data_IF_059961045904
#
_entry.id   IF_059961045904
#
_cell.length_a   1.000
_cell.length_b   1.000
_cell.length_c   1.000
_cell.angle_alpha   90.00
_cell.angle_beta   90.00
_cell.angle_gamma   90.00
#
_symmetry.space_group_name_H-M   'P 1'
#
loop_
_entity.id
_entity.type
_entity.pdbx_description
1 polymer ?
#
# COMPACT_ATOMS: atom_id res chain seq x y z
N UNK A 1 -12.25 19.28 -13.17
CA UNK A 1 -12.01 18.07 -12.80
C UNK A 1 -10.85 17.77 -13.28
N UNK A 2 -10.17 17.14 -12.26
CA UNK A 2 -8.18 16.83 -12.29
C UNK A 2 -8.14 15.38 -12.88
N UNK A 3 -7.33 15.16 -14.54
CA UNK A 3 -7.37 14.00 -14.90
C UNK A 3 -6.59 13.09 -13.91
N UNK A 4 -7.57 11.60 -13.25
CA UNK A 4 -6.45 10.86 -12.81
C UNK A 4 -5.35 10.25 -13.97
N UNK A 5 -4.14 10.11 -14.04
CA UNK A 5 -3.24 9.85 -14.86
C UNK A 5 -3.03 8.54 -13.97
N UNK A 6 -3.78 7.29 -14.04
CA UNK A 6 -2.85 6.05 -13.82
C UNK A 6 -2.82 5.33 -15.20
N UNK A 7 -2.18 4.86 -15.01
CA UNK A 7 -1.54 3.92 -16.56
C UNK A 7 -1.29 2.78 -16.10
N UNK A 8 -2.58 2.62 -15.40
CA UNK A 8 -3.38 1.11 -14.96
C UNK A 8 -4.14 0.67 -15.97
N UNK A 9 -4.43 0.10 -16.87
CA UNK A 9 -5.91 -0.52 -17.65
C UNK A 9 -7.07 -0.24 -16.43
N UNK A 10 -7.93 -0.01 -17.00
CA UNK A 10 -9.46 -0.20 -16.17
C UNK A 10 -9.96 -1.73 -15.90
N UNK A 11 -9.08 -2.24 -16.39
CA UNK A 11 -9.42 -3.88 -16.32
C UNK A 11 -8.74 -4.32 -15.25
N UNK A 12 -7.89 -3.66 -14.58
CA UNK A 12 -7.11 -4.31 -13.32
C UNK A 12 -7.28 -3.46 -12.18
N UNK A 13 -7.26 -1.79 -12.24
CA UNK A 13 -7.70 -1.48 -10.62
C UNK A 13 -8.86 -0.25 -11.51
N UNK A 14 -9.99 -0.39 -11.03
CA UNK A 14 -10.94 1.12 -11.22
C UNK A 14 -11.14 1.85 -9.77
N UNK A 15 -11.17 3.00 -10.26
CA UNK A 15 -10.92 4.25 -8.61
C UNK A 15 -12.43 4.70 -8.65
N UNK A 16 -13.04 4.53 -7.86
CA UNK A 16 -14.81 5.54 -7.70
C UNK A 16 -14.28 6.43 -6.36
N UNK A 17 -14.51 7.67 -6.61
CA UNK A 17 -14.10 8.24 -5.57
C UNK A 17 -13.59 7.75 -4.38
N UNK A 18 -13.53 6.99 -3.60
CA UNK A 18 -13.02 6.60 -2.29
C UNK A 18 -13.08 5.14 -1.80
N UNK A 19 -13.59 4.44 -3.35
CA UNK A 19 -13.58 3.19 -3.31
C UNK A 19 -12.53 2.50 -4.75
N UNK A 20 -11.70 1.65 -4.34
CA UNK A 20 -11.38 1.05 -4.97
C UNK A 20 -11.39 -0.60 -5.55
N UNK A 21 -11.67 -1.07 -6.86
CA UNK A 21 -12.07 -2.27 -7.09
C UNK A 21 -10.87 -2.61 -8.12
N UNK A 22 -10.11 -3.91 -7.86
CA UNK A 22 -9.16 -4.63 -8.58
C UNK A 22 -9.24 -5.71 -9.09
N UNK A 23 -9.03 -5.96 -9.88
CA UNK A 23 -9.00 -7.13 -10.85
C UNK A 23 -10.71 -7.58 -10.74
N UNK A 24 -11.80 -6.61 -11.67
CA UNK A 24 -12.84 -7.20 -12.03
C UNK A 24 -13.49 -8.07 -12.61
N UNK A 25 -12.28 -8.02 -13.29
CA UNK A 25 -12.71 -9.44 -14.78
C UNK A 25 -11.78 -10.84 -14.83
N UNK A 26 -10.64 -10.60 -14.74
CA UNK A 26 -9.58 -11.46 -14.25
C UNK A 26 -8.20 -11.03 -13.64
N UNK A 27 -7.13 -11.64 -13.20
CA UNK A 27 -5.99 -10.86 -12.78
C UNK A 27 -5.32 -11.80 -13.49
N UNK A 28 -4.23 -10.72 -14.09
CA UNK A 28 -2.97 -10.96 -14.97
C UNK A 28 -1.72 -10.61 -14.28
N UNK A 29 -1.68 -10.06 -12.79
CA UNK A 29 -0.41 -9.96 -12.27
C UNK A 29 -1.23 -8.98 -10.99
N UNK A 30 -0.31 -9.08 -10.17
CA UNK A 30 -0.40 -7.64 -9.55
C UNK A 30 -0.38 -6.36 -9.61
N UNK A 31 -1.37 -5.23 -9.35
CA UNK A 31 -1.42 -4.07 -9.48
C UNK A 31 -1.42 -3.37 -8.26
N UNK A 32 -0.93 -1.75 -8.04
CA UNK A 32 -1.02 -1.39 -7.46
C UNK A 32 -2.14 0.25 -8.11
N UNK A 33 -2.58 0.73 -6.85
CA UNK A 33 -3.23 2.34 -6.73
C UNK A 33 -2.21 3.20 -5.87
N UNK A 34 -2.32 4.18 -6.56
CA UNK A 34 -1.25 5.59 -6.32
C UNK A 34 -2.02 6.45 -6.02
N UNK A 35 -2.36 6.80 -4.61
CA UNK A 35 -3.12 8.71 -3.87
C UNK A 35 -2.33 9.90 -4.71
N UNK A 36 -2.81 10.97 -4.34
CA UNK A 36 -2.28 12.02 -5.40
C UNK A 36 -1.88 12.61 -4.17
N UNK A 37 -2.23 12.78 -2.62
CA UNK A 37 -1.48 13.38 -1.41
C UNK A 37 -0.42 12.84 -1.61
N UNK A 38 0.83 13.85 -1.55
CA UNK A 38 2.39 14.15 -1.18
C UNK A 38 2.46 13.96 0.77
N UNK A 39 3.43 12.78 0.29
CA UNK A 39 3.76 12.62 2.04
C UNK A 39 5.50 13.07 1.71
N UNK A 40 6.09 13.69 2.80
CA UNK A 40 7.04 14.63 3.18
C UNK A 40 7.94 14.69 4.50
N UNK A 41 8.84 14.74 5.10
CA UNK A 41 9.64 14.87 5.84
C UNK A 41 8.71 16.20 7.37
N UNK A 42 8.19 16.85 6.78
CA UNK A 42 6.62 18.07 7.34
C UNK A 42 5.42 17.62 7.55
N UNK A 43 5.38 16.20 7.09
CA UNK A 43 3.78 15.84 6.81
C UNK A 43 3.43 14.39 7.94
N UNK A 44 2.72 14.49 8.85
CA UNK A 44 1.78 13.74 9.66
C UNK A 44 0.52 13.66 8.70
N UNK A 45 0.42 12.29 8.82
CA UNK A 45 -0.74 11.80 8.02
C UNK A 45 -0.87 10.46 8.35
N UNK A 46 -2.91 10.50 9.06
CA UNK A 46 -3.27 9.45 8.83
C UNK A 46 -4.24 9.17 8.11
N UNK A 47 -4.81 8.09 7.66
CA UNK A 47 -5.65 7.28 7.11
C UNK A 47 -5.56 5.84 7.29
N UNK A 48 -7.05 5.68 7.25
CA UNK A 48 -8.07 4.24 7.41
C UNK A 48 -8.62 3.82 6.06
N UNK A 49 -8.34 2.42 5.87
CA UNK A 49 -8.73 1.54 4.29
C UNK A 49 -9.37 0.69 4.98
N UNK A 50 -10.77 0.83 4.59
CA UNK A 50 -12.03 0.03 5.17
C UNK A 50 -11.59 -1.52 3.87
N UNK A 51 -11.79 -2.22 4.25
CA UNK A 51 -11.75 -3.94 3.54
C UNK A 51 -12.85 -4.85 4.54
N UNK A 52 -14.02 -4.60 3.32
CA UNK A 52 -14.84 -4.70 3.47
C UNK A 52 -15.71 -5.96 3.34
N UNK A 53 -14.38 -6.75 2.50
CA UNK A 53 -14.27 -8.33 2.10
C UNK A 53 -13.42 -8.78 2.37
N UNK A 54 -13.22 -10.56 2.97
CA UNK A 54 -12.68 -10.80 3.04
C UNK A 54 -11.75 -10.86 2.30
N UNK A 55 -10.09 -11.29 2.55
CA UNK A 55 -9.15 -11.19 1.33
C UNK A 55 -8.73 -12.17 0.98
N UNK A 56 -8.43 -12.86 -0.02
CA UNK A 56 -7.77 -13.77 -0.84
C UNK A 56 -6.70 -13.43 -1.62
N UNK A 57 -5.91 -14.38 -2.01
CA UNK A 57 -5.01 -14.21 -3.06
C UNK A 57 -3.67 -14.15 -2.14
N UNK A 58 -2.30 -13.90 -2.98
CA UNK A 58 -1.32 -13.83 -2.55
C UNK A 58 -0.58 -12.41 -1.92
N UNK A 59 -1.32 -11.43 -2.81
CA UNK A 59 -0.30 -10.21 -2.78
C UNK A 59 -0.79 -9.43 -2.62
N UNK A 60 -2.10 -8.96 -1.75
CA UNK A 60 -2.99 -7.90 -1.32
C UNK A 60 -1.66 -7.04 0.19
N UNK A 61 -1.56 -6.08 -0.39
CA UNK A 61 -0.58 -5.14 0.20
C UNK A 61 -0.88 -3.60 0.85
N UNK A 62 -0.93 -2.68 1.62
CA UNK A 62 -0.79 -1.27 2.02
C UNK A 62 0.65 -0.81 2.51
N UNK A 63 0.14 0.74 1.81
CA UNK A 63 1.59 1.17 2.57
C UNK A 63 1.58 2.31 1.68
N UNK A 64 3.32 2.59 1.46
CA UNK A 64 3.32 4.15 0.50
C UNK A 64 4.35 3.88 -0.55
N UNK A 65 4.59 4.60 -1.26
CA UNK A 65 5.70 4.60 -2.42
C UNK A 65 5.93 5.62 -3.00
N UNK A 66 7.05 5.96 -3.67
CA UNK A 66 7.42 7.44 -4.20
C UNK A 66 6.66 7.24 -5.99
N UNK A 67 7.07 8.35 -6.94
CA UNK A 67 6.84 8.01 -8.12
C UNK A 67 7.52 7.45 -9.11
N UNK A 68 8.51 6.97 -8.44
CA UNK A 68 9.14 5.46 -9.02
C UNK A 68 9.20 4.33 -8.66
N UNK A 69 8.07 4.01 -8.03
CA UNK A 69 7.80 2.79 -7.47
C UNK A 69 6.87 2.12 -8.60
N UNK A 70 7.09 0.67 -9.06
CA UNK A 70 5.93 0.43 -9.67
C UNK A 70 4.96 -0.05 -9.23
N UNK A 71 3.88 0.19 -10.30
CA UNK A 71 2.14 0.24 -10.22
C UNK A 71 1.55 -0.97 -10.90
N UNK A 72 2.26 -2.04 -11.60
CA UNK A 72 1.91 -2.85 -12.21
C UNK A 72 2.91 -3.82 -12.58
N UNK A 73 3.10 -5.84 -12.09
CA UNK A 73 3.83 -6.67 -11.92
C UNK A 73 2.96 -7.55 -13.09
N UNK A 74 3.25 -7.21 -14.23
CA UNK A 74 2.29 -8.09 -15.21
C UNK A 74 2.59 -9.50 -15.37
N UNK A 75 2.06 -10.27 -15.05
CA UNK A 75 2.26 -11.83 -15.26
C UNK A 75 3.05 -12.06 -14.00
N UNK A 76 3.01 -11.60 -13.29
CA UNK A 76 3.52 -11.70 -11.49
C UNK A 76 2.65 -11.76 -10.77
N UNK A 77 2.42 -12.74 -10.11
CA UNK A 77 1.33 -12.94 -8.52
C UNK A 77 2.52 -12.65 -7.46
N UNK A 78 3.15 -11.69 -7.45
CA UNK A 78 3.79 -11.39 -6.17
C UNK A 78 3.31 -10.04 -5.37
N UNK A 79 4.08 -10.21 -4.45
CA UNK A 79 4.01 -8.60 -3.24
C UNK A 79 5.07 -8.04 -4.24
N UNK A 80 3.97 -6.48 -4.68
CA UNK A 80 4.39 -5.47 -5.03
C UNK A 80 5.54 -3.91 -4.15
N UNK A 81 4.42 -3.84 -3.33
CA UNK A 81 5.08 -2.64 -2.54
C UNK A 81 6.17 -3.40 -1.49
N UNK A 82 7.31 -2.95 -1.92
CA UNK A 82 8.64 -3.39 -1.29
C UNK A 82 9.29 -4.20 -1.79
N UNK A 83 9.22 -4.79 -2.92
CA UNK A 83 9.84 -5.35 -4.18
C UNK A 83 11.15 -4.76 -4.76
N UNK A 84 10.79 -3.26 -4.54
CA UNK A 84 12.27 -2.21 -4.34
C UNK A 84 12.41 -1.30 -3.57
N UNK A 85 13.45 -0.79 -3.54
CA UNK A 85 13.60 0.40 -2.79
C UNK A 85 12.55 2.05 -2.21
N UNK A 86 11.49 1.38 -3.64
CA UNK A 86 10.91 2.83 -3.99
C UNK A 86 9.43 2.76 -2.84
N UNK A 87 9.21 1.60 -2.66
CA UNK A 87 8.04 1.95 -2.27
C UNK A 87 7.90 0.30 -0.54
N UNK A 88 7.38 0.89 0.11
CA UNK A 88 7.08 0.29 2.14
C UNK A 88 5.96 -0.72 1.89
N UNK A 89 6.07 -1.48 2.09
CA UNK A 89 4.15 -2.26 2.27
C UNK A 89 4.35 -3.58 3.10
N UNK A 90 2.60 -3.26 3.85
CA UNK A 90 2.16 -4.35 4.58
C UNK A 90 1.38 -5.08 4.12
N UNK A 91 2.27 -6.94 3.90
CA UNK A 91 1.05 -7.65 3.29
C UNK A 91 -0.23 -8.33 4.44
N UNK A 92 -1.32 -8.19 3.96
CA UNK A 92 -2.35 -8.42 4.56
C UNK A 92 -1.74 -10.43 5.36
N UNK A 93 -1.14 -11.00 5.04
CA UNK A 93 -0.08 -12.05 5.57
C UNK A 93 0.54 -11.81 6.53
N UNK A 94 0.83 -11.06 7.50
CA UNK A 94 1.46 -10.00 8.37
C UNK A 94 2.95 -9.79 8.24
N UNK A 95 3.75 -9.59 7.16
CA UNK A 95 4.55 -9.24 6.72
C UNK A 95 4.79 -8.00 5.81
N UNK A 96 6.14 -7.10 6.50
CA UNK A 96 6.31 -6.14 5.64
C UNK A 96 7.53 -6.50 4.78
N UNK A 97 7.32 -5.15 3.79
CA UNK A 97 8.42 -5.93 2.81
C UNK A 97 8.82 -3.97 2.18
N UNK A 98 10.18 -4.07 1.67
CA UNK A 98 11.23 -2.92 1.41
C UNK A 98 12.71 -3.25 1.32
N UNK A 99 12.79 -2.92 -0.26
CA UNK A 99 13.87 -3.54 -1.15
C UNK A 99 14.44 -4.95 -1.09
N UNK A 100 13.19 -5.31 -1.37
CA UNK A 100 12.85 -6.80 -1.99
C UNK A 100 13.05 -7.59 -0.94
N UNK A 101 13.03 -7.48 0.99
CA UNK A 101 13.24 -8.18 1.76
C UNK A 101 12.06 -7.95 3.02
N UNK A 102 11.40 -9.54 2.70
CA UNK A 102 10.34 -9.76 3.98
C UNK A 102 10.69 -9.58 5.16
N UNK A 103 9.87 -9.38 5.69
CA UNK A 103 10.26 -9.70 7.45
C UNK A 103 8.45 -9.94 8.50
N UNK A 104 8.77 -10.76 9.27
CA UNK A 104 7.02 -10.63 9.99
C UNK A 104 7.12 -9.88 11.11
N UNK A 105 6.52 -9.30 10.91
CA UNK A 105 5.68 -8.07 11.93
C UNK A 105 4.59 -8.12 12.18
N UNK A 106 3.26 -8.83 12.08
CA UNK A 106 2.15 -8.70 12.88
C UNK A 106 1.35 -10.13 12.39
N UNK A 107 0.22 -10.44 13.13
CA UNK A 107 -0.42 -11.42 12.64
C UNK A 107 -0.98 -11.23 11.14
N UNK A 108 -1.11 -12.40 10.64
CA UNK A 108 -2.24 -11.93 9.14
C UNK A 108 -3.41 -12.09 9.74
N UNK A 109 -4.08 -10.86 8.69
CA UNK A 109 -5.77 -10.58 9.20
C UNK A 109 -5.93 -10.71 7.97
N UNK A 110 -7.70 -11.72 8.06
CA UNK A 110 -8.12 -11.71 6.14
C UNK A 110 -9.90 -11.68 6.79
N UNK A 111 -10.10 -11.66 7.77
CA UNK A 111 -11.64 -10.78 7.84
C UNK A 111 -12.07 -9.61 7.68
N UNK A 112 -12.61 -9.06 7.44
CA UNK A 112 -13.48 -7.74 7.22
C UNK A 112 -12.85 -6.79 8.52
N UNK A 113 -12.41 -5.73 8.04
CA UNK A 113 -10.89 -4.85 8.75
C UNK A 113 -11.21 -3.66 8.44
N UNK A 114 -10.79 -2.60 9.15
CA UNK A 114 -9.79 -1.17 8.91
C UNK A 114 -8.64 -1.81 9.42
N UNK A 115 -7.69 -1.49 8.12
CA UNK A 115 -6.33 -1.27 8.02
C UNK A 115 -6.19 0.25 8.35
N UNK A 116 -5.31 0.97 9.24
CA UNK A 116 -4.95 2.48 8.90
C UNK A 116 -3.68 2.44 9.06
N UNK A 117 -2.79 3.52 8.44
CA UNK A 117 -1.50 4.03 8.00
C UNK A 117 -0.95 5.52 8.74
N UNK A 118 -0.10 5.57 9.52
CA UNK A 118 0.18 6.44 10.17
C UNK A 118 1.90 6.98 9.44
N UNK A 119 1.59 7.81 8.86
CA UNK A 119 2.80 8.28 8.41
C UNK A 119 3.28 9.46 8.72
N UNK A 120 4.51 9.25 9.25
CA UNK A 120 5.21 10.72 10.72
C UNK A 120 6.60 10.78 9.86
N UNK A 121 6.71 11.84 9.29
CA UNK A 121 7.62 12.84 8.89
C UNK A 121 8.81 12.86 9.35
N UNK A 122 8.19 13.67 10.09
CA UNK A 122 9.83 14.44 11.62
C UNK A 122 10.95 12.87 12.02
N UNK A 123 9.89 12.25 12.11
CA UNK A 123 10.60 10.61 12.14
C UNK A 123 11.29 9.80 11.34
N UNK A 124 10.83 10.19 10.32
CA UNK A 124 10.80 9.17 8.83
C UNK A 124 9.90 7.84 9.45
N UNK A 125 9.03 7.82 10.00
CA UNK A 125 8.40 6.53 9.92
C UNK A 125 6.95 6.45 10.08
N UNK A 126 6.57 4.63 9.95
CA UNK A 126 5.66 4.07 9.28
C UNK A 126 4.88 3.39 10.47
N UNK A 127 3.84 3.78 10.60
CA UNK A 127 3.07 2.73 11.71
C UNK A 127 1.83 2.21 11.20
N UNK A 128 1.24 1.18 11.14
CA UNK A 128 0.06 0.35 11.29
C UNK A 128 -1.13 0.36 12.32
N UNK A 129 -2.18 0.46 12.09
CA UNK A 129 -3.48 0.32 13.06
C UNK A 129 -4.22 -1.05 12.73
N UNK A 130 -5.05 -2.35 13.12
CA UNK A 130 -5.48 -2.87 13.02
C UNK A 130 -7.32 -2.71 13.82
N UNK A 131 -8.46 -2.41 12.98
CA UNK A 131 -9.20 -2.14 14.07
C UNK A 131 -8.91 -1.26 15.06
N UNK A 132 -8.65 -0.08 15.25
CA UNK A 132 -7.96 0.75 15.60
C UNK A 132 -6.83 0.29 16.78
N UNK A 133 -6.55 -0.99 16.84
CA UNK A 133 -5.67 -0.79 17.89
C UNK A 133 -3.93 -1.48 17.17
N UNK A 134 -3.07 -0.77 17.42
CA UNK A 134 -1.88 -0.30 16.69
C UNK A 134 -1.20 -1.42 16.74
N UNK A 135 -0.24 -1.82 15.77
CA UNK A 135 0.55 -3.21 15.62
C UNK A 135 1.67 -2.69 15.42
N UNK A 136 2.34 -1.47 15.61
CA UNK A 136 3.69 -0.86 15.92
C UNK A 136 4.29 -0.50 14.59
N UNK A 137 5.40 0.55 14.70
CA UNK A 137 5.91 1.17 13.75
C UNK A 137 6.68 0.20 13.08
N UNK A 138 6.19 0.12 11.86
CA UNK A 138 7.13 -1.00 10.52
C UNK A 138 7.98 -0.72 10.14
N UNK A 139 8.60 0.56 9.70
CA UNK A 139 9.38 1.57 8.91
C UNK A 139 9.86 2.48 10.10
N UNK A 140 11.59 2.53 10.00
CA UNK A 140 11.50 3.70 10.51
C UNK A 140 13.19 4.25 9.73
N UNK A 141 13.41 5.22 9.90
CA UNK A 141 14.49 5.61 8.92
C UNK A 141 14.26 5.70 7.55
N UNK A 142 12.73 5.96 7.21
CA UNK A 142 12.50 5.22 5.77
C UNK A 142 13.41 6.87 4.65
N UNK A 143 13.46 6.63 3.40
CA UNK A 143 14.02 7.71 2.78
C UNK A 143 13.34 8.46 2.21
N UNK A 144 12.94 9.68 2.24
CA UNK A 144 12.42 11.39 2.18
C UNK A 144 13.05 11.87 1.26
N UNK A 145 13.92 11.47 0.33
CA UNK A 145 14.77 12.54 -0.41
C UNK A 145 13.86 12.91 -1.54
N UNK A 146 12.82 11.64 -1.99
CA UNK A 146 11.61 12.33 -2.74
C UNK A 146 10.36 12.04 -1.86
N UNK A 147 8.99 12.66 -2.15
CA UNK A 147 8.10 12.69 -1.75
C UNK A 147 7.65 10.97 -1.64
N UNK A 148 6.77 10.65 -0.73
CA UNK A 148 5.89 9.53 -1.00
C UNK A 148 4.51 9.67 -1.12
N UNK A 149 3.75 8.83 -1.37
CA UNK A 149 2.07 8.69 -1.81
C UNK A 149 1.79 7.19 -1.32
N UNK A 150 0.00 7.64 -0.54
CA UNK A 150 -0.03 6.10 0.02
C UNK A 150 -0.34 5.15 -1.30
N UNK A 151 -0.53 4.03 -1.29
CA UNK A 151 -0.35 2.99 -2.36
C UNK A 151 -1.02 1.64 -1.25
N UNK A 152 -2.06 1.19 -2.40
CA UNK A 152 -2.71 -0.23 -2.01
C UNK A 152 -2.59 -1.15 -3.01
N UNK A 153 -2.25 -2.62 -3.30
CA UNK A 153 -1.97 -3.34 -4.33
C UNK A 153 -2.58 -4.87 -4.28
N UNK A 154 -2.95 -5.20 -5.07
CA UNK A 154 -3.88 -6.68 -5.61
C UNK A 154 -3.69 -7.24 -6.63
#
# INVERSE_FOLDING_TARGET
MEKYVLQISRKEATVCGQFIAFHTDYSNGTVAVRGDRQLDADSIAYWEINVPHRLFGTSVMFGVGSKLAKCSLRYRFTNLLGSDEHSYGLSYNGQIYHNGIGVRFCNAFQDPCVLSVLFYGPSASIAFFLNGAPLGWAFTQINLNQPLYPMISR
#
